data_IF_791395926226
#
_entry.id   IF_791395926226
#
_cell.length_a   1.000
_cell.length_b   1.000
_cell.length_c   1.000
_cell.angle_alpha   90.00
_cell.angle_beta   90.00
_cell.angle_gamma   90.00
#
_symmetry.space_group_name_H-M   'P 1'
#
loop_
_entity.id
_entity.type
_entity.pdbx_description
1 polymer ?
#
# COMPACT_ATOMS: atom_id res chain seq x y z
N UNK A 1 18.81 27.71 13.37
CA UNK A 1 18.44 26.67 13.83
C UNK A 1 18.01 25.30 13.16
N UNK A 2 19.07 25.00 11.86
CA UNK A 2 19.05 24.16 11.19
C UNK A 2 18.58 22.48 12.00
N UNK A 3 17.75 22.08 12.06
CA UNK A 3 17.76 20.99 12.30
C UNK A 3 17.98 19.74 11.38
N UNK A 4 19.27 19.24 11.16
CA UNK A 4 19.80 17.97 10.69
C UNK A 4 18.59 16.63 10.67
N UNK A 5 18.13 16.60 10.07
CA UNK A 5 17.42 14.93 10.16
C UNK A 5 18.60 14.09 9.40
N UNK A 6 19.12 13.19 10.85
CA UNK A 6 19.41 12.34 10.65
C UNK A 6 19.12 11.56 9.43
N UNK A 7 19.66 11.40 8.54
CA UNK A 7 18.97 10.22 7.91
C UNK A 7 19.69 9.00 7.43
N UNK A 8 19.06 8.28 8.57
CA UNK A 8 20.10 6.45 9.34
C UNK A 8 18.96 6.39 7.83
N UNK A 9 19.14 6.03 7.12
CA UNK A 9 18.71 4.71 6.16
C UNK A 9 18.29 3.60 6.61
N UNK A 10 17.04 2.90 6.35
CA UNK A 10 16.43 2.02 7.09
C UNK A 10 16.99 1.09 6.37
N UNK A 11 18.07 0.14 7.14
CA UNK A 11 19.31 -0.29 6.66
C UNK A 11 18.37 -2.17 6.46
N UNK A 12 16.86 -2.18 6.91
CA UNK A 12 16.30 -3.04 6.52
C UNK A 12 16.12 -4.18 5.32
N UNK A 13 16.13 -5.39 5.64
CA UNK A 13 16.17 -5.83 3.94
C UNK A 13 15.14 -6.97 3.55
N UNK A 14 14.48 -7.07 2.92
CA UNK A 14 13.08 -7.90 2.77
C UNK A 14 13.81 -9.29 3.35
N UNK A 15 14.62 -9.96 3.31
CA UNK A 15 15.03 -10.91 3.63
C UNK A 15 15.12 -11.30 5.33
N UNK A 16 15.64 -9.70 5.95
CA UNK A 16 15.32 -9.81 7.49
C UNK A 16 13.62 -9.63 7.68
N UNK A 17 12.88 -8.81 7.22
CA UNK A 17 11.65 -8.74 7.72
C UNK A 17 11.20 -10.34 7.84
N UNK A 18 11.26 -10.89 6.25
CA UNK A 18 11.20 -12.69 6.48
C UNK A 18 11.43 -13.74 7.26
N UNK A 19 12.50 -12.82 7.50
CA UNK A 19 13.11 -14.18 8.88
C UNK A 19 12.20 -13.75 9.77
N UNK A 20 12.10 -12.62 10.28
CA UNK A 20 11.30 -12.27 11.63
C UNK A 20 9.76 -12.84 11.56
N UNK A 21 9.29 -13.19 10.29
CA UNK A 21 7.62 -13.63 10.29
C UNK A 21 7.97 -15.16 10.21
N UNK A 22 9.10 -15.75 10.17
CA UNK A 22 8.66 -17.63 10.69
C UNK A 22 7.93 -17.57 11.45
N UNK A 23 7.33 -19.11 11.58
CA UNK A 23 6.20 -19.52 12.39
C UNK A 23 5.54 -18.68 13.02
N UNK A 24 4.98 -17.18 12.33
CA UNK A 24 3.82 -16.35 12.88
C UNK A 24 3.08 -16.82 11.98
N UNK A 25 1.24 -16.33 12.83
CA UNK A 25 0.46 -16.84 11.96
C UNK A 25 0.53 -15.89 10.64
N UNK A 26 0.74 -17.42 9.41
CA UNK A 26 0.64 -17.33 8.40
C UNK A 26 1.69 -16.76 7.38
N UNK A 27 3.00 -17.37 7.78
CA UNK A 27 3.87 -17.05 7.29
C UNK A 27 3.96 -18.58 6.53
N UNK A 28 2.85 -19.64 6.66
CA UNK A 28 2.68 -20.66 6.12
C UNK A 28 2.40 -20.35 4.05
N UNK A 29 2.50 -19.50 3.96
CA UNK A 29 2.25 -19.17 2.28
C UNK A 29 3.36 -19.16 2.07
N UNK A 30 4.42 -18.56 2.57
CA UNK A 30 5.75 -17.81 2.24
C UNK A 30 6.47 -19.07 2.54
N UNK A 31 6.14 -19.92 3.58
CA UNK A 31 6.99 -21.30 3.91
C UNK A 31 7.04 -22.46 3.01
N UNK A 32 5.36 -22.42 2.42
CA UNK A 32 4.89 -23.18 1.46
C UNK A 32 5.65 -23.39 -0.04
N UNK A 33 6.61 -22.47 -0.05
CA UNK A 33 6.83 -22.09 -1.71
C UNK A 33 8.48 -21.26 -1.60
N UNK A 34 9.48 -21.78 -1.51
CA UNK A 34 11.02 -21.45 -2.17
C UNK A 34 11.20 -20.11 -2.86
N UNK A 35 10.52 -20.21 -3.81
CA UNK A 35 9.98 -19.23 -4.92
C UNK A 35 9.40 -17.63 -4.61
N UNK A 36 8.49 -18.32 -4.05
CA UNK A 36 7.19 -17.32 -3.52
C UNK A 36 8.35 -16.38 -2.17
N UNK A 37 8.92 -17.00 -1.49
CA UNK A 37 9.34 -16.33 -0.45
C UNK A 37 10.67 -15.53 -1.50
N UNK A 38 11.68 -16.06 -2.33
CA UNK A 38 12.88 -15.10 -2.79
C UNK A 38 11.75 -14.09 -3.49
N UNK A 39 10.58 -14.30 -3.92
CA UNK A 39 9.83 -13.13 -4.71
C UNK A 39 9.75 -12.18 -3.46
N UNK A 40 9.04 -12.36 -2.85
CA UNK A 40 8.41 -11.09 -1.79
C UNK A 40 9.87 -10.63 -1.23
N UNK A 41 11.02 -11.26 -1.10
CA UNK A 41 12.01 -10.58 -0.61
C UNK A 41 12.95 -10.05 -1.55
N UNK A 42 12.52 -10.02 -2.78
CA UNK A 42 12.81 -9.09 -4.32
C UNK A 42 12.51 -8.06 -4.15
N UNK A 43 10.49 -8.45 -3.57
CA UNK A 43 9.60 -7.13 -3.67
C UNK A 43 10.06 -6.22 -2.37
N UNK A 44 9.92 -6.96 -1.37
CA UNK A 44 10.47 -5.85 -0.22
C UNK A 44 11.42 -5.26 -0.68
N UNK A 45 12.72 -5.43 -0.87
CA UNK A 45 13.56 -4.73 -1.45
C UNK A 45 13.90 -3.80 -2.23
N UNK A 46 12.82 -4.15 -3.69
CA UNK A 46 12.98 -3.11 -4.57
C UNK A 46 12.14 -2.36 -4.62
N UNK A 47 10.73 -2.16 -3.56
CA UNK A 47 10.06 -1.39 -3.68
C UNK A 47 9.31 -0.16 -2.53
N UNK A 48 10.23 -1.51 -1.12
CA UNK A 48 10.07 -0.90 0.13
C UNK A 48 11.54 -0.36 0.45
N UNK A 49 12.33 -1.44 0.66
CA UNK A 49 13.78 -0.85 1.31
C UNK A 49 14.42 -0.13 0.73
N UNK A 50 14.72 -0.06 -1.11
CA UNK A 50 15.35 0.18 -1.82
C UNK A 50 15.30 1.04 -2.76
N UNK A 51 13.69 1.37 -2.55
CA UNK A 51 13.07 2.00 -4.00
C UNK A 51 13.10 3.56 -3.58
N UNK A 52 13.27 3.98 -4.83
CA UNK A 52 13.49 5.39 -5.20
C UNK A 52 11.76 6.47 -5.19
N UNK A 53 10.82 5.46 -4.90
CA UNK A 53 9.24 6.15 -4.77
C UNK A 53 9.71 7.31 -3.38
N UNK A 54 9.32 8.70 -3.45
CA UNK A 54 9.39 8.95 -1.88
C UNK A 54 8.34 8.39 -1.26
N UNK A 55 8.70 8.41 0.58
CA UNK A 55 8.41 7.36 1.07
C UNK A 55 6.83 7.55 1.81
N UNK A 56 6.87 9.04 1.67
CA UNK A 56 5.30 8.95 2.50
C UNK A 56 4.23 8.82 1.15
N UNK A 57 4.48 9.37 -0.06
CA UNK A 57 3.55 9.23 -1.46
C UNK A 57 3.91 7.77 -1.42
N UNK A 58 4.79 6.69 -1.49
CA UNK A 58 4.70 5.30 -1.12
C UNK A 58 3.96 4.75 -0.53
N UNK A 59 3.73 4.82 1.23
CA UNK A 59 2.74 4.55 1.99
C UNK A 59 1.17 5.00 1.58
N UNK A 60 1.26 6.06 1.41
CA UNK A 60 -0.03 6.68 1.27
C UNK A 60 -1.29 6.02 0.23
N UNK A 61 -0.70 5.57 -0.83
CA UNK A 61 -0.56 5.06 -2.14
C UNK A 61 -1.28 3.38 -1.66
N UNK A 62 -0.05 2.95 -1.10
CA UNK A 62 -0.42 1.38 -0.14
C UNK A 62 -1.53 1.55 0.43
N UNK A 63 -1.69 2.34 1.45
CA UNK A 63 -2.75 2.26 2.54
C UNK A 63 -4.39 3.09 1.57
N UNK A 64 -4.13 3.37 0.46
CA UNK A 64 -5.40 3.91 -0.45
C UNK A 64 -5.39 2.75 -1.19
N UNK A 65 -4.71 1.78 -1.52
CA UNK A 65 -5.15 0.67 -1.64
C UNK A 65 -6.10 -0.35 -0.79
N UNK A 66 -5.23 -0.49 0.38
CA UNK A 66 -5.65 -1.38 1.28
C UNK A 66 -7.06 -0.89 1.68
N UNK A 67 -7.07 0.10 1.92
CA UNK A 67 -8.31 0.65 2.23
C UNK A 67 -9.46 0.57 1.18
N UNK A 68 -9.12 0.92 -0.09
CA UNK A 68 -10.38 0.51 -1.01
C UNK A 68 -10.41 -0.87 -1.20
N UNK A 69 -9.45 -1.62 -0.88
CA UNK A 69 -9.70 -3.20 -0.71
C UNK A 69 -10.32 -4.19 0.83
N UNK A 70 -10.65 -3.16 1.44
CA UNK A 70 -10.74 -3.78 2.84
C UNK A 70 -9.48 -5.01 3.20
N UNK A 71 -8.59 -4.59 3.02
CA UNK A 71 -7.48 -5.41 3.82
C UNK A 71 -6.65 -4.18 5.20
N UNK A 72 -7.30 -5.17 5.83
CA UNK A 72 -7.52 -4.78 7.03
C UNK A 72 -5.84 -5.01 8.10
N UNK A 73 -5.13 -6.04 7.49
CA UNK A 73 -3.82 -6.70 7.75
C UNK A 73 -2.69 -5.83 7.41
N UNK A 74 -3.17 -5.37 6.00
CA UNK A 74 -1.76 -5.04 5.19
C UNK A 74 -2.04 -3.17 5.34
N UNK A 75 -3.21 -3.09 5.80
CA UNK A 75 -3.37 -1.77 6.82
C UNK A 75 -2.74 -1.02 7.43
N UNK A 76 -3.11 -2.54 8.28
CA UNK A 76 -2.39 -2.48 9.92
C UNK A 76 -0.20 -2.25 9.94
N UNK A 77 -0.26 -3.01 9.10
CA UNK A 77 1.40 -2.76 8.90
C UNK A 77 1.95 -1.78 8.16
N UNK A 78 1.36 -1.04 7.06
CA UNK A 78 1.63 -0.31 6.52
C UNK A 78 1.17 1.31 6.83
N UNK A 79 0.40 1.46 8.25
CA UNK A 79 -0.21 2.66 8.90
C UNK A 79 1.25 2.59 9.60
N UNK A 80 1.62 1.26 10.43
CA UNK A 80 2.99 1.73 11.53
C UNK A 80 4.29 2.08 10.28
N UNK A 81 4.36 1.73 9.63
CA UNK A 81 4.94 1.91 8.53
C UNK A 81 5.01 3.65 8.03
N UNK A 82 4.51 3.86 7.88
CA UNK A 82 4.23 5.35 7.50
C UNK A 82 4.19 6.38 8.61
N UNK A 83 4.04 5.86 9.66
CA UNK A 83 4.56 6.72 10.85
C UNK A 83 5.89 7.17 11.23
N UNK A 84 6.40 5.75 10.72
CA UNK A 84 8.13 5.69 10.88
C UNK A 84 8.73 6.91 9.49
N UNK A 85 7.99 7.00 8.69
CA UNK A 85 8.36 7.94 7.45
C UNK A 85 7.88 9.45 8.02
N UNK A 86 7.44 9.80 8.88
CA UNK A 86 6.99 10.92 9.46
C UNK A 86 5.52 11.23 9.39
N UNK A 87 4.74 10.72 8.72
CA UNK A 87 3.30 10.64 8.97
C UNK A 87 2.43 10.83 9.76
N UNK A 88 1.94 11.75 9.80
CA UNK A 88 0.55 11.68 11.06
C UNK A 88 -0.44 11.11 10.78
N UNK A 89 -0.42 10.10 11.82
CA UNK A 89 -2.33 10.00 11.77
C UNK A 89 -3.10 9.95 11.35
N UNK A 90 -2.80 11.93 11.35
CA UNK A 90 -4.22 12.89 10.25
C UNK A 90 -4.24 12.72 8.89
N UNK A 91 -3.02 12.65 9.12
CA UNK A 91 -2.49 12.37 6.86
C UNK A 91 -2.77 11.17 6.75
N UNK A 92 -2.72 10.20 7.62
CA UNK A 92 -3.13 8.77 7.36
C UNK A 92 -4.71 8.63 6.84
N UNK A 93 -4.84 9.60 7.91
CA UNK A 93 -7.18 9.13 8.03
C UNK A 93 -7.60 9.78 6.77
N UNK A 94 -6.82 11.16 6.18
CA UNK A 94 -7.37 11.97 5.36
C UNK A 94 -7.48 11.14 3.92
N UNK A 95 -6.24 10.27 3.56
CA UNK A 95 -6.47 9.44 2.39
C UNK A 95 -7.89 8.77 2.28
N UNK A 96 -8.89 8.41 3.51
CA UNK A 96 -9.81 7.92 3.22
C UNK A 96 -10.80 8.98 2.55
N UNK A 97 -10.78 9.84 2.30
CA UNK A 97 -11.63 10.92 1.51
C UNK A 97 -11.91 10.21 0.32
N UNK A 98 -13.61 10.45 0.30
CA UNK A 98 -13.80 10.61 -1.51
C UNK A 98 -13.67 11.52 -2.47
N UNK A 99 -13.35 12.72 -1.83
CA UNK A 99 -12.92 13.25 -2.62
C UNK A 99 -11.34 14.26 -3.12
N UNK A 100 -10.78 13.38 -3.34
CA UNK A 100 -9.09 13.75 -2.93
C UNK A 100 -8.58 15.41 -3.96
N UNK A 101 -8.98 15.37 -4.57
CA UNK A 101 -8.78 16.60 -5.15
C UNK A 101 -8.81 17.81 -4.61
N UNK A 102 -10.01 17.79 -3.70
CA UNK A 102 -10.62 18.93 -2.83
C UNK A 102 -9.94 18.47 -1.57
N UNK A 103 -9.93 17.45 -0.81
CA UNK A 103 -9.07 17.33 0.43
C UNK A 103 -7.47 16.76 0.52
N UNK A 104 -6.84 16.95 -0.43
CA UNK A 104 -5.58 16.74 0.22
C UNK A 104 -4.69 17.41 -0.79
N UNK A 105 -3.00 17.74 -0.40
CA UNK A 105 -2.57 17.85 -1.56
C UNK A 105 -2.24 17.62 -2.82
N UNK A 106 -1.47 18.09 -3.29
CA UNK A 106 -1.93 17.93 -5.32
C UNK A 106 -0.98 16.09 -5.68
N UNK A 107 0.15 16.26 -4.47
CA UNK A 107 0.91 15.25 -4.80
C UNK A 107 0.43 14.27 -4.20
N UNK A 108 -0.33 14.23 -3.10
CA UNK A 108 -0.88 13.17 -2.72
C UNK A 108 -2.34 12.40 -3.32
N UNK A 109 -2.87 13.71 -3.71
CA UNK A 109 -4.28 13.34 -4.61
C UNK A 109 -3.67 12.37 -5.94
N UNK A 110 -2.60 12.95 -6.44
CA UNK A 110 -2.28 11.96 -7.65
C UNK A 110 -1.98 10.51 -7.28
N UNK A 111 -1.58 10.08 -6.47
CA UNK A 111 -1.06 9.15 -5.86
C UNK A 111 -2.39 8.35 -5.20
N UNK A 112 -3.39 8.66 -4.59
CA UNK A 112 -4.84 8.49 -3.95
C UNK A 112 -5.56 7.97 -5.41
N UNK A 113 -5.65 8.91 -6.30
CA UNK A 113 -6.30 8.58 -7.49
C UNK A 113 -5.59 7.34 -8.42
N UNK A 114 -4.69 7.38 -8.33
CA UNK A 114 -3.94 6.40 -9.37
C UNK A 114 -3.72 4.46 -8.53
N UNK A 115 -4.65 5.06 -7.22
CA UNK A 115 -4.41 3.75 -6.23
C UNK A 115 -6.07 2.89 -6.57
N UNK A 116 -6.66 4.53 -6.89
CA UNK A 116 -8.49 4.43 -7.22
C UNK A 116 -8.60 3.68 -8.58
N UNK A 117 -7.34 4.40 -9.32
CA UNK A 117 -7.68 3.34 -10.94
C UNK A 117 -7.21 2.53 -10.92
N UNK A 118 -6.25 2.21 -9.95
CA UNK A 118 -5.50 0.47 -10.15
C UNK A 118 -7.00 -0.58 -9.59
N UNK A 119 -7.76 -0.23 -8.61
CA UNK A 119 -8.53 -0.99 -7.84
C UNK A 119 -9.90 -1.11 -8.43
N UNK A 120 -10.73 -0.09 -8.76
CA UNK A 120 -11.75 0.11 -9.92
C UNK A 120 -11.97 -0.54 -11.57
N UNK A 121 -10.37 -0.12 -11.88
CA UNK A 121 -10.42 -0.48 -13.15
C UNK A 121 -9.15 -1.67 -13.63
N UNK A 122 -8.36 -1.99 -12.91
CA UNK A 122 -7.32 -2.84 -13.13
C UNK A 122 -6.11 -2.11 -13.92
N UNK A 123 -6.01 -0.62 -13.75
CA UNK A 123 -4.91 0.11 -14.74
C UNK A 123 -5.41 1.45 -14.34
N UNK A 124 -4.62 2.25 -14.31
CA UNK A 124 -4.55 4.08 -14.30
C UNK A 124 -4.93 4.51 -15.43
N UNK A 125 -6.02 5.08 -15.28
CA UNK A 125 -6.32 6.00 -16.67
C UNK A 125 -5.53 7.08 -17.30
N UNK A 126 -5.99 7.57 -18.46
CA UNK A 126 -4.59 8.43 -19.10
C UNK A 126 -4.40 10.00 -18.67
N UNK A 127 -5.53 10.67 -17.91
CA UNK A 127 -5.41 11.57 -17.30
C UNK A 127 -4.79 11.50 -15.86
N UNK A 128 -5.07 10.84 -14.68
CA UNK A 128 -4.24 10.02 -13.81
C UNK A 128 -2.58 9.61 -14.48
N UNK A 129 -2.79 9.05 -15.34
CA UNK A 129 -1.22 8.63 -16.14
C UNK A 129 -0.37 9.96 -16.27
N UNK A 130 -1.23 10.97 -16.84
CA UNK A 130 -0.42 12.22 -17.46
C UNK A 130 0.33 12.61 -15.83
N UNK A 131 -0.97 12.58 -15.23
CA UNK A 131 -0.38 13.82 -13.59
C UNK A 131 0.88 12.60 -12.81
N UNK A 132 0.92 11.23 -12.69
CA UNK A 132 1.99 10.78 -12.20
C UNK A 132 3.27 10.94 -13.14
N UNK A 133 3.25 11.25 -14.39
CA UNK A 133 4.04 11.50 -15.23
C UNK A 133 4.89 12.98 -14.72
N UNK A 134 3.87 13.47 -14.32
CA UNK A 134 4.73 14.87 -14.01
C UNK A 134 5.03 15.14 -12.73
N UNK A 135 4.41 13.98 -11.99
CA UNK A 135 5.14 13.77 -10.40
C UNK A 135 6.39 12.72 -10.20
N UNK A 136 6.62 11.92 -11.07
CA UNK A 136 7.48 11.34 -10.99
C UNK A 136 8.05 11.35 -12.78
N UNK A 137 9.30 12.31 -13.01
CA UNK A 137 9.37 13.00 -13.91
C UNK A 137 10.49 11.66 -14.87
N UNK A 138 11.22 11.16 -14.14
CA UNK A 138 12.21 9.63 -13.96
C UNK A 138 11.42 8.44 -13.69
N UNK A 139 11.48 7.96 -15.47
CA UNK A 139 11.20 6.75 -16.08
C UNK A 139 11.30 5.58 -14.78
N UNK A 140 12.46 5.32 -14.25
CA UNK A 140 12.51 4.14 -13.75
C UNK A 140 11.50 4.38 -12.34
N UNK A 141 12.00 5.71 -11.45
CA UNK A 141 10.98 5.65 -10.57
C UNK A 141 9.21 5.80 -10.79
N UNK A 142 8.72 6.45 -11.42
CA UNK A 142 7.52 6.11 -12.44
C UNK A 142 6.99 4.16 -12.66
N UNK A 143 7.90 3.93 -13.10
CA UNK A 143 7.76 2.43 -13.04
C UNK A 143 7.65 1.58 -12.31
N UNK A 144 8.79 1.92 -10.87
CA UNK A 144 8.58 1.33 -9.64
C UNK A 144 7.05 1.83 -9.38
N UNK A 145 6.52 2.70 -8.94
CA UNK A 145 5.28 3.16 -8.56
C UNK A 145 4.24 2.59 -9.49
N UNK A 146 4.51 2.40 -10.87
CA UNK A 146 3.47 1.55 -11.28
C UNK A 146 3.33 0.12 -10.53
N UNK A 147 4.07 -0.49 -10.82
CA UNK A 147 4.37 -1.83 -10.13
C UNK A 147 3.76 -1.99 -8.80
N UNK A 148 4.70 -0.81 -7.78
CA UNK A 148 4.34 -1.05 -6.13
C UNK A 148 2.59 -0.65 -6.27
N UNK A 149 1.64 -0.01 -7.23
CA UNK A 149 0.80 0.03 -6.50
C UNK A 149 -0.48 -0.96 -7.04
N UNK A 150 -0.18 -1.37 -8.92
CA UNK A 150 -0.67 -2.97 -9.10
C UNK A 150 -0.12 -4.08 -8.43
N UNK A 151 0.81 -4.22 -7.79
CA UNK A 151 1.04 -5.25 -6.91
C UNK A 151 0.67 -5.29 -5.90
N UNK A 152 0.63 -4.42 -4.92
CA UNK A 152 -0.58 -4.24 -3.86
C UNK A 152 -1.91 -4.70 -3.54
N UNK A 153 -2.55 -4.37 -4.88
CA UNK A 153 -3.50 -4.66 -5.70
C UNK A 153 -3.91 -6.21 -5.77
N UNK A 154 -2.57 -6.47 -6.26
CA UNK A 154 -2.58 -8.27 -6.41
C UNK A 154 -2.68 -8.81 -4.61
N UNK A 155 -1.76 -8.18 -4.24
CA UNK A 155 -1.45 -8.81 -2.39
C UNK A 155 -2.92 -8.23 -1.75
N UNK A 156 -3.76 -7.32 -2.18
CA UNK A 156 -5.15 -7.64 -1.35
C UNK A 156 -5.81 -8.76 -2.15
N UNK A 157 -5.68 -9.07 -2.89
CA UNK A 157 -6.83 -10.03 -3.79
C UNK A 157 -6.41 -11.18 -3.16
N UNK A 158 -4.98 -11.44 -3.35
CA UNK A 158 -4.49 -12.78 -2.26
C UNK A 158 -4.98 -12.63 -0.68
N UNK A 159 -4.76 -11.98 -0.30
CA UNK A 159 -5.20 -12.23 0.77
C UNK A 159 -7.01 -11.90 1.78
N UNK A 160 -7.28 -11.21 0.69
CA UNK A 160 -8.50 -11.55 0.73
C UNK A 160 -8.99 -13.16 0.51
N UNK A 161 -8.20 -13.45 -0.49
CA UNK A 161 -9.05 -14.95 -0.63
C UNK A 161 -8.33 -16.11 0.34
N UNK A 162 -7.25 -15.39 0.94
CA UNK A 162 -7.05 -16.53 1.90
C UNK A 162 -7.72 -15.73 3.37
N UNK A 163 -8.30 -15.19 3.39
CA UNK A 163 -9.08 -14.47 4.70
C UNK A 163 -8.23 -13.82 5.66
N UNK A 164 -7.05 -13.69 5.07
CA UNK A 164 -6.12 -12.74 6.09
C UNK A 164 -6.59 -11.41 6.77
N UNK A 165 -6.57 -11.41 7.78
CA UNK A 165 -6.90 -9.86 8.53
C UNK A 165 -6.48 -9.21 9.67
N UNK A 166 -6.16 -8.32 10.12
CA UNK A 166 -5.41 -7.93 11.10
C UNK A 166 -5.48 -8.52 12.53
N UNK A 167 -6.80 -9.00 12.83
CA UNK A 167 -7.49 -9.98 14.28
C UNK A 167 -6.97 -10.50 14.58
N UNK A 168 -7.15 -11.51 12.94
CA UNK A 168 -6.35 -12.74 12.87
C UNK A 168 -4.87 -12.59 12.64
N UNK A 169 -3.83 -11.86 12.64
CA UNK A 169 -2.68 -12.10 12.98
C UNK A 169 -2.48 -11.00 14.31
N UNK A 170 -2.86 -10.74 15.29
CA UNK A 170 -2.68 -9.62 16.63
C UNK A 170 -2.59 -8.42 16.29
N UNK A 171 -2.53 -8.04 15.53
CA UNK A 171 -2.42 -6.43 14.95
C UNK A 171 -3.33 -5.80 15.12
N UNK A 172 -3.39 -4.41 15.63
CA UNK A 172 -4.67 -2.99 15.74
C UNK A 172 -5.51 -3.42 14.74
N UNK A 173 -7.36 -3.77 14.78
CA UNK A 173 -8.01 -3.75 13.69
C UNK A 173 -8.27 -2.11 12.95
N UNK A 174 -7.64 -1.85 11.88
CA UNK A 174 -8.07 -0.57 11.41
C UNK A 174 -7.07 0.88 12.03
N UNK A 175 -6.22 0.74 12.77
CA UNK A 175 -5.42 1.63 13.25
C UNK A 175 -5.60 3.72 12.09
N UNK A 176 -5.99 4.25 12.74
CA UNK A 176 -5.44 4.81 14.52
C UNK A 176 -6.77 4.57 15.18
N UNK A 177 -7.97 4.96 14.79
CA UNK A 177 -9.60 5.06 15.17
C UNK A 177 -10.27 3.45 15.05
N UNK A 178 -10.08 2.11 14.59
CA UNK A 178 -10.72 1.57 14.22
C UNK A 178 -11.77 1.11 13.44
N UNK A 179 -11.77 2.02 12.69
CA UNK A 179 -12.69 2.98 11.49
C UNK A 179 -12.40 1.66 10.49
N UNK A 180 -13.64 1.28 9.68
CA UNK A 180 -12.93 0.12 8.79
C UNK A 180 -14.09 0.60 7.52
N UNK A 181 -13.48 0.58 6.36
CA UNK A 181 -14.63 1.22 5.01
C UNK A 181 -15.28 0.70 5.27
N UNK A 182 -16.19 1.27 4.52
CA UNK A 182 -18.13 1.03 4.03
C UNK A 182 -17.97 -0.35 2.64
N UNK A 183 -18.06 -1.20 3.15
CA UNK A 183 -18.08 -2.00 1.57
C UNK A 183 -18.66 -1.33 0.69
N UNK A 184 -18.24 -1.60 -0.28
CA UNK A 184 -18.83 -1.58 -1.48
C UNK A 184 -20.10 -2.37 -1.54
N UNK A 185 -21.42 -1.94 -2.47
CA UNK A 185 -22.62 -2.29 -2.18
C UNK A 185 -22.19 -3.52 -3.29
N UNK A 186 -22.66 -4.65 -2.95
CA UNK A 186 -23.02 -5.67 -4.10
C UNK A 186 -23.04 -5.09 -5.78
N UNK A 187 -22.15 -5.02 -6.66
CA UNK A 187 -22.85 -5.14 -8.22
C UNK A 187 -23.97 -5.86 -7.88
N UNK A 188 -25.08 -5.03 -8.34
CA UNK A 188 -26.43 -5.88 -8.76
C UNK A 188 -25.83 -6.67 -10.32
N UNK A 189 -25.13 -7.46 -10.45
CA UNK A 189 -24.73 -8.70 -11.28
C UNK A 189 -26.76 -8.51 -12.26
N UNK A 190 -26.92 -7.82 -12.97
CA UNK A 190 -27.87 -7.50 -14.13
C UNK A 190 -28.05 -9.01 -14.67
N UNK A 191 -28.76 -9.87 -14.53
CA UNK A 191 -28.74 -11.26 -15.31
C UNK A 191 -28.98 -10.49 -16.49
N UNK A 192 -27.59 -11.46 -17.31
CA UNK A 192 -28.32 -11.64 -18.70
C UNK A 192 -28.55 -12.91 -18.99
N UNK A 193 -29.98 -13.14 -19.02
CA UNK A 193 -30.50 -14.30 -19.48
C UNK A 193 -29.78 -14.62 -21.09
#
# INVERSE_FOLDING_TARGET
>A
MTSQHDGRADTTSGAEVLARLRGSPGSDVLDSSPQLRTFFECWLDTFIFKGRVDAQLRELAILRVMWRCNQSFEWANHYRRALTTGLSPDEVVAIRTKDPERDLPPDVAVVVRAADDVVDRGHIGAGTYAAVTKLFPDAGVRHEFLYLVAGYRMFASVSATEGTTAEGRGLPVWPPDGVAPTPAAPSSATGRT
#
